data_IF_602423796913
#
_entry.id   IF_602423796913
#
_cell.length_a   1.000
_cell.length_b   1.000
_cell.length_c   1.000
_cell.angle_alpha   90.00
_cell.angle_beta   90.00
_cell.angle_gamma   90.00
#
_symmetry.space_group_name_H-M   'P 1'
#
loop_
_entity.id
_entity.type
_entity.pdbx_description
1 polymer ?
#
# COMPACT_ATOMS: atom_id res chain seq x y z
N UNK A 1 14.83 17.12 6.23
CA UNK A 1 13.98 16.00 6.09
C UNK A 1 13.33 15.87 5.37
N UNK A 2 12.82 14.39 4.38
CA UNK A 2 11.66 14.28 3.43
C UNK A 2 10.23 14.58 4.50
N UNK A 3 9.49 15.25 3.80
CA UNK A 3 7.72 15.08 4.68
C UNK A 3 7.63 13.52 4.62
N UNK A 4 6.77 12.88 5.46
CA UNK A 4 6.15 11.74 5.57
C UNK A 4 5.10 11.94 4.77
N UNK A 5 3.98 10.56 4.24
CA UNK A 5 3.26 10.64 3.45
C UNK A 5 1.82 10.03 4.43
N UNK A 6 0.82 10.49 3.85
CA UNK A 6 -0.29 9.71 4.29
C UNK A 6 -1.00 8.85 3.52
N UNK A 7 -1.24 7.85 3.47
CA UNK A 7 -1.22 7.19 1.95
C UNK A 7 -3.15 6.27 2.87
N UNK A 8 -4.27 6.95 2.05
CA UNK A 8 -5.69 6.43 2.47
C UNK A 8 -5.50 5.11 1.50
N UNK A 9 -6.33 4.46 1.75
CA UNK A 9 -5.94 2.74 0.87
C UNK A 9 -7.47 2.07 0.90
N UNK A 10 -7.92 1.88 -0.47
CA UNK A 10 -9.09 1.56 -0.81
C UNK A 10 -9.10 0.07 -1.84
N UNK A 11 -9.68 -0.64 -0.60
CA UNK A 11 -10.01 -1.80 -1.54
C UNK A 11 -11.24 -1.98 -2.24
N UNK A 12 -10.61 -2.40 -3.64
CA UNK A 12 -11.98 -2.44 -4.50
C UNK A 12 -12.15 -3.75 -5.31
N UNK A 13 -13.53 -3.64 -4.54
CA UNK A 13 -14.36 -5.41 -5.44
C UNK A 13 -15.54 -5.17 -6.46
N UNK A 14 -15.35 -5.64 -7.79
CA UNK A 14 -16.02 -5.08 -8.77
C UNK A 14 -16.41 -3.83 -9.15
N UNK A 15 -15.55 -2.93 -8.95
CA UNK A 15 -15.52 -1.36 -9.30
C UNK A 15 -16.22 -0.50 -8.44
N UNK A 16 -16.55 -1.12 -7.17
CA UNK A 16 -16.78 -0.55 -5.30
C UNK A 16 -15.76 -0.94 -4.47
N UNK A 17 -15.63 0.50 -3.75
CA UNK A 17 -14.82 0.40 -2.32
C UNK A 17 -15.49 -0.33 -1.96
N UNK A 18 -14.91 -1.15 -1.24
CA UNK A 18 -15.37 -2.31 -0.06
C UNK A 18 -14.24 -2.26 1.07
N UNK A 19 -14.89 -2.70 2.35
CA UNK A 19 -14.55 -3.09 3.53
C UNK A 19 -14.44 -4.20 3.97
N UNK A 20 -13.99 -4.90 5.01
CA UNK A 20 -14.40 -6.22 5.63
C UNK A 20 -13.05 -6.32 6.51
N UNK A 21 -12.88 -7.39 7.17
CA UNK A 21 -12.22 -7.59 8.19
C UNK A 21 -11.29 -8.99 7.12
N UNK A 22 -9.78 -8.99 6.98
CA UNK A 22 -9.34 -9.99 6.48
C UNK A 22 -10.31 -10.59 5.19
N UNK A 23 -10.80 -9.15 4.34
CA UNK A 23 -11.45 -10.13 2.91
C UNK A 23 -12.91 -10.35 3.76
N UNK A 24 -13.68 -10.61 4.68
CA UNK A 24 -14.79 -11.52 4.94
C UNK A 24 -15.60 -10.60 5.76
N UNK A 25 -16.72 -10.56 5.31
CA UNK A 25 -18.03 -10.02 5.59
C UNK A 25 -17.88 -8.51 4.77
N UNK A 26 -17.41 -8.53 3.56
CA UNK A 26 -17.23 -7.08 2.81
C UNK A 26 -18.56 -6.24 3.25
N UNK A 27 -18.52 -5.19 2.93
CA UNK A 27 -19.16 -3.87 2.98
C UNK A 27 -19.14 -3.22 2.22
N UNK A 28 -20.02 -2.29 1.47
CA UNK A 28 -19.96 -1.52 0.39
C UNK A 28 -19.66 -0.20 1.34
N UNK A 29 -18.70 0.56 0.85
CA UNK A 29 -18.13 1.70 1.25
C UNK A 29 -18.23 2.93 0.52
N UNK A 30 -18.57 2.53 -0.58
CA UNK A 30 -18.94 3.72 -1.75
C UNK A 30 -18.28 3.81 -2.92
N UNK A 31 -18.89 4.53 -4.10
CA UNK A 31 -17.97 5.02 -5.40
C UNK A 31 -16.34 5.43 -5.05
N UNK A 32 -15.93 5.20 -5.59
CA UNK A 32 -14.25 4.89 -5.98
C UNK A 32 -13.59 6.60 -5.82
N UNK A 33 -14.11 6.95 -7.15
CA UNK A 33 -13.84 8.24 -7.36
C UNK A 33 -14.33 9.75 -6.55
N UNK A 34 -15.63 9.17 -6.01
CA UNK A 34 -15.65 10.21 -4.56
C UNK A 34 -15.39 10.25 -3.55
N UNK A 35 -14.81 8.97 -3.16
CA UNK A 35 -14.06 8.93 -2.13
C UNK A 35 -12.51 9.18 -2.27
N UNK A 36 -11.89 8.86 -3.06
CA UNK A 36 -10.68 9.01 -3.68
C UNK A 36 -10.60 10.96 -3.72
N UNK A 37 -11.51 11.78 -4.64
CA UNK A 37 -11.76 13.04 -4.47
C UNK A 37 -12.01 13.66 -2.93
N UNK A 38 -12.34 13.14 -1.94
CA UNK A 38 -12.60 13.48 -0.46
C UNK A 38 -11.17 13.42 0.11
N UNK A 39 -10.81 12.58 -0.37
CA UNK A 39 -9.21 12.07 0.37
C UNK A 39 -7.99 13.07 -0.31
N UNK A 40 -8.38 13.63 -1.44
CA UNK A 40 -7.57 14.70 -2.67
C UNK A 40 -8.26 16.16 -1.88
N UNK A 41 -9.12 16.34 -1.16
CA UNK A 41 -9.79 17.31 -0.93
C UNK A 41 -9.41 17.85 0.88
N UNK A 42 -8.70 16.13 1.26
CA UNK A 42 -8.45 16.29 2.84
C UNK A 42 -7.13 16.84 3.12
N UNK A 43 -6.34 16.54 1.63
CA UNK A 43 -4.99 16.70 1.95
C UNK A 43 -4.35 15.17 2.21
N UNK A 44 -4.67 14.20 0.92
CA UNK A 44 -3.73 13.34 1.63
C UNK A 44 -2.79 13.39 0.32
N UNK A 45 -1.26 12.55 0.81
CA UNK A 45 0.11 12.65 0.19
C UNK A 45 -0.30 12.16 -1.31
N UNK A 46 -1.06 10.48 -1.05
CA UNK A 46 -1.06 9.48 -2.67
C UNK A 46 -2.75 8.89 -1.78
N UNK A 47 -2.86 8.26 -2.79
CA UNK A 47 -4.30 6.95 -2.73
C UNK A 47 -3.79 6.09 -3.13
N UNK A 48 -3.92 4.60 -2.38
CA UNK A 48 -3.73 3.25 -3.29
C UNK A 48 -5.17 2.87 -3.44
N UNK A 49 -5.30 1.93 -4.96
CA UNK A 49 -6.15 1.23 -4.76
C UNK A 49 -5.56 -0.56 -4.47
N UNK A 50 -6.35 -0.85 -4.19
CA UNK A 50 -6.33 -2.91 -4.34
C UNK A 50 -7.18 -3.10 -4.64
N UNK A 51 -7.42 -3.95 -5.83
CA UNK A 51 -8.09 -4.51 -6.94
C UNK A 51 -7.93 -5.94 -6.30
N UNK A 52 -9.42 -6.36 -5.20
CA UNK A 52 -9.32 -7.89 -4.20
C UNK A 52 -9.80 -8.54 -4.98
N UNK A 53 -10.15 -8.13 -6.46
CA UNK A 53 -11.25 -8.96 -7.15
C UNK A 53 -10.53 -10.15 -8.01
N UNK A 54 -10.31 -11.33 -7.19
CA UNK A 54 -9.53 -12.41 -7.54
C UNK A 54 -9.48 -13.13 -9.53
N UNK A 55 -10.28 -12.56 -10.06
CA UNK A 55 -11.03 -13.28 -11.34
C UNK A 55 -10.43 -12.00 -12.56
N UNK A 56 -10.08 -12.71 -13.43
CA UNK A 56 -9.49 -12.95 -15.08
C UNK A 56 -10.73 -11.70 -15.38
N UNK A 57 -11.94 -11.55 -15.57
CA UNK A 57 -12.59 -10.86 -15.75
C UNK A 57 -13.57 -9.45 -15.38
N UNK A 58 -12.57 -9.19 -14.38
CA UNK A 58 -12.90 -7.92 -13.51
C UNK A 58 -11.57 -6.96 -13.97
N UNK A 59 -10.87 -7.24 -14.86
CA UNK A 59 -9.41 -6.41 -15.31
C UNK A 59 -9.81 -5.02 -15.88
N UNK A 60 -10.87 -5.26 -16.74
CA UNK A 60 -11.19 -4.10 -17.62
C UNK A 60 -12.29 -3.05 -16.69
N UNK A 61 -12.78 -4.05 -15.43
CA UNK A 61 -13.43 -2.99 -14.21
C UNK A 61 -12.63 -1.92 -13.84
N UNK A 62 -11.37 -2.37 -12.68
CA UNK A 62 -10.74 -1.68 -12.38
C UNK A 62 -9.67 -1.01 -13.56
N UNK A 63 -9.45 -1.04 -14.39
CA UNK A 63 -9.29 -0.06 -15.73
C UNK A 63 -10.13 1.29 -15.42
N UNK A 64 -11.18 0.81 -16.35
CA UNK A 64 -11.99 2.06 -15.83
C UNK A 64 -12.27 2.99 -14.31
N UNK A 65 -11.77 2.34 -13.46
CA UNK A 65 -12.15 3.04 -12.43
C UNK A 65 -10.77 4.00 -12.57
N UNK A 66 -9.61 3.09 -12.70
CA UNK A 66 -8.76 4.10 -12.55
C UNK A 66 -8.38 5.03 -13.29
N UNK A 67 -9.09 5.46 -14.57
CA UNK A 67 -9.13 6.00 -16.08
C UNK A 67 -9.96 7.36 -15.25
N UNK A 68 -11.18 6.82 -14.65
CA UNK A 68 -12.45 7.23 -13.30
C UNK A 68 -11.69 9.00 -12.59
N UNK A 69 -11.00 8.17 -12.26
CA UNK A 69 -10.07 8.61 -10.81
C UNK A 69 -9.08 9.20 -11.32
N UNK A 70 -7.94 8.93 -12.07
CA UNK A 70 -6.97 9.51 -12.58
C UNK A 70 -7.37 11.04 -13.28
N UNK A 71 -8.84 11.32 -13.84
CA UNK A 71 -9.77 12.57 -14.30
C UNK A 71 -10.20 13.38 -13.52
N UNK A 72 -9.83 12.94 -12.03
CA UNK A 72 -10.57 14.13 -11.12
C UNK A 72 -9.67 14.06 -9.67
N UNK A 73 -8.30 13.30 -9.38
CA UNK A 73 -7.70 13.06 -8.49
C UNK A 73 -6.25 13.71 -8.72
N UNK A 74 -5.65 14.46 -8.36
CA UNK A 74 -4.76 15.43 -8.72
C UNK A 74 -3.07 14.81 -7.72
N UNK A 75 -3.22 14.38 -6.59
CA UNK A 75 -2.36 13.27 -5.73
C UNK A 75 -1.88 12.06 -6.50
N UNK A 76 -0.66 11.40 -6.68
CA UNK A 76 -0.40 9.75 -6.95
C UNK A 76 -1.30 9.21 -6.62
N UNK A 77 -1.57 7.79 -7.61
CA UNK A 77 -2.47 6.86 -7.32
C UNK A 77 -1.36 5.98 -7.11
N UNK A 78 -1.58 5.10 -6.82
CA UNK A 78 -1.04 3.85 -6.78
C UNK A 78 -2.14 2.07 -6.83
N UNK A 79 -1.95 1.89 -7.99
CA UNK A 79 -2.66 0.71 -7.91
C UNK A 79 -1.88 -0.68 -8.03
N UNK A 80 -2.60 -1.93 -7.55
CA UNK A 80 -2.66 -2.89 -6.95
C UNK A 80 -3.31 -3.93 -7.01
N UNK A 81 -3.02 -5.17 -7.40
CA UNK A 81 -3.78 -6.09 -7.49
C UNK A 81 -4.46 -7.07 -8.32
N UNK A 82 -3.65 -7.88 -8.77
CA UNK A 82 -3.81 -9.10 -9.97
C UNK A 82 -2.97 -8.51 -10.94
N UNK A 83 -1.93 -7.92 -10.56
CA UNK A 83 -0.42 -8.01 -11.40
C UNK A 83 0.16 -8.98 -11.50
N UNK A 84 0.16 -9.47 -13.04
CA UNK A 84 1.02 -10.52 -13.43
C UNK A 84 1.75 -10.58 -14.30
N UNK A 85 2.20 -9.52 -15.03
CA UNK A 85 2.95 -9.20 -16.04
C UNK A 85 3.30 -7.58 -16.34
N UNK A 86 4.43 -6.99 -17.08
CA UNK A 86 5.01 -6.08 -17.62
C UNK A 86 3.67 -5.34 -18.27
N UNK A 87 3.72 -6.01 -18.94
CA UNK A 87 1.95 -5.85 -19.93
C UNK A 87 1.11 -5.28 -18.54
N UNK A 88 0.28 -5.61 -17.97
CA UNK A 88 -0.76 -5.49 -17.07
C UNK A 88 -0.05 -4.06 -16.28
N UNK A 89 1.32 -3.65 -15.94
CA UNK A 89 1.59 -2.81 -15.56
C UNK A 89 2.00 -1.08 -16.12
N UNK A 90 2.03 -1.36 -17.77
CA UNK A 90 1.87 -0.40 -18.42
C UNK A 90 0.41 -0.30 -18.79
N UNK A 91 -0.56 -1.08 -18.66
CA UNK A 91 -2.28 -0.82 -18.95
C UNK A 91 -2.67 0.12 -17.85
N UNK A 92 -2.07 -0.14 -16.44
CA UNK A 92 -2.32 0.46 -15.69
C UNK A 92 -1.93 2.04 -15.63
N UNK A 93 -0.24 1.88 -15.84
CA UNK A 93 0.12 3.68 -16.01
C UNK A 93 -0.30 4.14 -17.03
N UNK A 94 -0.93 3.26 -18.51
CA UNK A 94 -1.70 4.04 -19.26
C UNK A 94 -2.71 4.43 -19.14
N UNK A 95 -3.73 3.60 -18.06
CA UNK A 95 -4.94 4.06 -17.65
C UNK A 95 -5.14 5.39 -16.30
N UNK A 96 -3.97 5.78 -15.97
CA UNK A 96 -3.58 7.19 -15.57
C UNK A 96 -2.79 6.49 -13.86
N UNK A 97 -2.63 5.23 -13.15
CA UNK A 97 -2.02 5.31 -12.26
C UNK A 97 -0.29 5.73 -12.50
N UNK A 98 -0.08 6.39 -11.84
CA UNK A 98 1.28 6.86 -11.10
C UNK A 98 2.28 5.54 -10.84
N UNK A 99 1.53 4.73 -9.94
CA UNK A 99 2.50 3.39 -9.56
C UNK A 99 1.55 2.28 -9.26
N UNK A 100 2.20 1.18 -9.84
CA UNK A 100 1.74 0.00 -9.70
C UNK A 100 2.76 -0.76 -8.75
N UNK A 101 1.55 -1.68 -7.92
CA UNK A 101 1.97 -2.40 -6.95
C UNK A 101 2.08 -4.13 -7.12
N UNK A 102 3.00 -4.38 -6.86
CA UNK A 102 3.02 -6.34 -7.14
C UNK A 102 3.50 -6.90 -6.34
N UNK A 103 3.13 -7.96 -5.96
CA UNK A 103 3.08 -8.86 -4.81
C UNK A 103 3.19 -10.25 -5.09
N UNK A 104 2.27 -11.21 -5.37
CA UNK A 104 2.65 -12.70 -5.67
C UNK A 104 3.64 -12.73 -7.11
N UNK A 105 3.45 -11.87 -8.03
CA UNK A 105 3.74 -11.85 -9.32
C UNK A 105 5.51 -11.76 -9.08
N UNK A 106 5.53 -10.81 -8.22
CA UNK A 106 6.87 -11.05 -7.98
C UNK A 106 7.93 -11.91 -6.97
N UNK A 107 7.03 -12.55 -6.24
CA UNK A 107 7.63 -13.58 -5.68
C UNK A 107 7.75 -14.87 -6.66
N UNK A 108 7.10 -15.21 -7.24
CA UNK A 108 6.70 -16.10 -8.32
C UNK A 108 7.79 -15.81 -9.61
N UNK A 109 7.85 -15.15 -10.11
CA UNK A 109 9.17 -14.49 -11.25
C UNK A 109 9.85 -13.28 -10.27
N UNK A 110 11.09 -12.92 -9.70
CA UNK A 110 11.46 -11.56 -9.51
C UNK A 110 11.73 -10.92 -10.63
N UNK A 111 12.17 -11.74 -12.15
CA UNK A 111 12.41 -10.82 -13.00
C UNK A 111 11.43 -9.49 -13.28
N UNK A 112 10.60 -10.08 -13.16
CA UNK A 112 9.12 -8.90 -13.48
C UNK A 112 9.45 -7.90 -12.81
N UNK A 113 10.08 -7.26 -11.80
CA UNK A 113 10.64 -6.22 -10.92
C UNK A 113 11.51 -5.36 -12.04
N UNK A 114 12.93 -6.17 -12.46
CA UNK A 114 13.92 -5.98 -13.27
C UNK A 114 13.24 -5.07 -14.54
N UNK A 115 12.38 -6.10 -15.35
CA UNK A 115 11.53 -5.96 -16.71
C UNK A 115 10.66 -4.82 -16.48
N UNK A 116 10.11 -4.44 -15.38
CA UNK A 116 8.83 -3.21 -15.54
C UNK A 116 9.69 -2.34 -14.94
N UNK A 117 10.71 -2.13 -13.94
CA UNK A 117 11.87 -0.96 -13.74
C UNK A 117 12.76 -0.40 -14.69
N UNK A 118 12.96 -1.16 -15.87
CA UNK A 118 13.86 -0.89 -16.96
C UNK A 118 12.66 -0.72 -17.94
N UNK A 119 11.70 -0.87 -17.69
CA UNK A 119 10.70 0.05 -19.32
C UNK A 119 9.90 1.45 -18.93
N UNK A 120 9.28 1.53 -17.44
CA UNK A 120 8.52 2.44 -16.76
C UNK A 120 9.39 3.05 -15.90
N UNK A 121 10.88 3.00 -15.48
CA UNK A 121 11.33 3.43 -14.03
C UNK A 121 10.96 2.98 -13.10
N UNK A 122 11.83 2.81 -12.08
CA UNK A 122 11.67 2.19 -10.42
C UNK A 122 10.42 3.19 -10.00
N UNK A 123 10.17 4.56 -10.12
CA UNK A 123 9.56 5.00 -9.38
C UNK A 123 8.05 4.95 -9.42
N UNK A 124 7.64 4.38 -10.41
CA UNK A 124 6.16 3.28 -10.94
C UNK A 124 6.17 2.03 -10.26
N UNK A 125 7.35 1.43 -9.54
CA UNK A 125 7.46 0.39 -9.52
C UNK A 125 7.23 0.16 -6.94
N UNK A 126 6.38 -0.48 -7.33
CA UNK A 126 5.93 -0.69 -6.05
C UNK A 126 5.61 -1.98 -5.71
N UNK A 127 6.74 -2.62 -4.78
CA UNK A 127 6.23 -4.24 -4.37
C UNK A 127 6.25 -4.40 -3.28
N UNK A 128 4.93 -4.90 -2.76
CA UNK A 128 3.31 -5.44 -1.66
C UNK A 128 4.42 -6.36 -1.12
N UNK A 129 4.71 -6.23 0.31
CA UNK A 129 5.10 -7.28 1.07
C UNK A 129 4.21 -7.66 1.92
N UNK A 130 3.27 -8.93 2.11
CA UNK A 130 2.34 -9.65 2.91
C UNK A 130 3.51 -9.88 3.90
N UNK A 131 3.80 -9.54 5.24
CA UNK A 131 4.74 -10.49 5.88
C UNK A 131 3.78 -10.87 7.56
N UNK A 132 4.39 -11.87 7.78
CA UNK A 132 3.81 -13.20 8.92
C UNK A 132 4.76 -13.42 10.43
N UNK A 133 4.80 -12.96 11.17
CA UNK A 133 5.64 -13.21 12.42
C UNK A 133 5.97 -15.17 12.63
N UNK A 134 7.12 -15.24 12.17
CA UNK A 134 7.71 -17.00 12.12
C UNK A 134 8.50 -17.66 13.54
N UNK A 135 8.98 -16.34 13.37
CA UNK A 135 9.66 -16.77 15.29
C UNK A 135 10.57 -14.95 15.53
N UNK A 136 10.86 -14.88 17.19
CA UNK A 136 10.95 -13.45 17.57
C UNK A 136 11.88 -13.24 16.63
N UNK A 137 11.83 -12.03 16.02
CA UNK A 137 12.88 -10.77 14.75
C UNK A 137 12.87 -11.77 13.46
N UNK A 138 11.97 -12.47 13.38
CA UNK A 138 11.72 -13.16 11.81
C UNK A 138 10.74 -13.25 11.65
N UNK A 139 10.51 -12.63 9.97
CA UNK A 139 8.86 -12.93 9.20
C UNK A 139 9.25 -13.16 7.92
N UNK A 140 8.26 -13.88 7.62
CA UNK A 140 7.62 -14.84 6.15
C UNK A 140 7.36 -14.09 5.65
N UNK A 141 7.39 -13.91 4.42
CA UNK A 141 6.88 -14.02 3.30
C UNK A 141 5.56 -14.58 2.55
N UNK A 142 4.28 -13.35 2.48
CA UNK A 142 3.16 -14.61 2.18
C UNK A 142 2.38 -13.92 0.67
N UNK A 143 2.04 -14.59 -0.18
CA UNK A 143 1.19 -14.49 -1.62
C UNK A 143 -0.01 -14.79 -1.38
N UNK A 144 -1.02 -14.51 -2.66
CA UNK A 144 -2.13 -14.91 -2.87
C UNK A 144 -2.85 -14.20 -1.45
N UNK A 145 -2.83 -12.83 -1.16
CA UNK A 145 -3.85 -12.22 -0.26
C UNK A 145 -3.13 -12.34 1.00
N UNK A 146 -1.95 -13.36 1.51
CA UNK A 146 -1.63 -13.79 2.53
C UNK A 146 -2.04 -15.05 2.95
N UNK A 147 -2.62 -16.01 1.79
CA UNK A 147 -3.19 -17.26 1.97
C UNK A 147 -1.76 -18.20 2.11
N UNK A 148 -0.76 -18.15 1.36
CA UNK A 148 0.30 -18.75 1.32
C UNK A 148 1.31 -18.15 1.73
N UNK A 149 2.35 -19.08 2.61
CA UNK A 149 3.76 -19.07 3.09
C UNK A 149 4.88 -18.71 1.36
N UNK A 150 5.49 -18.18 1.26
CA UNK A 150 6.36 -18.22 0.12
C UNK A 150 7.96 -18.67 0.95
N UNK A 151 8.23 -19.66 2.11
CA UNK A 151 9.42 -19.70 2.83
C UNK A 151 10.45 -18.63 2.39
N UNK A 152 10.26 -17.00 2.35
CA UNK A 152 11.20 -15.83 2.08
C UNK A 152 11.25 -15.34 3.17
N UNK A 153 12.53 -15.13 3.78
CA UNK A 153 12.24 -13.87 4.90
C UNK A 153 12.09 -12.79 4.45
N UNK A 154 11.83 -11.81 4.99
CA UNK A 154 10.61 -10.77 4.52
C UNK A 154 11.49 -9.65 4.32
N UNK A 155 12.93 -9.47 5.17
CA UNK A 155 14.21 -8.20 5.57
C UNK A 155 14.93 -9.00 3.81
N UNK A 156 15.13 -10.29 4.15
CA UNK A 156 15.69 -10.56 2.68
C UNK A 156 15.32 -10.45 1.54
N UNK A 157 14.16 -10.74 1.20
CA UNK A 157 13.38 -10.21 0.48
C UNK A 157 13.18 -8.79 0.12
N UNK A 158 13.11 -8.10 1.05
CA UNK A 158 12.71 -6.29 0.91
C UNK A 158 14.44 -6.07 0.10
N UNK A 159 15.52 -6.60 0.71
CA UNK A 159 16.80 -6.10 -0.02
C UNK A 159 16.62 -6.53 -1.58
N UNK A 160 16.06 -8.08 -1.74
CA UNK A 160 16.25 -8.24 -3.30
C UNK A 160 15.49 -7.63 -3.73
N UNK A 161 14.56 -6.91 -3.88
CA UNK A 161 13.61 -6.32 -4.41
C UNK A 161 13.70 -4.72 -4.99
N UNK A 162 14.85 -4.27 -4.30
CA UNK A 162 15.38 -3.15 -4.45
C UNK A 162 16.42 -3.20 -5.08
N UNK A 163 17.58 -4.16 -4.98
CA UNK A 163 18.24 -4.50 -6.04
C UNK A 163 17.47 -5.14 -6.92
N UNK A 164 16.50 -5.15 -7.41
CA UNK A 164 16.03 -5.58 -8.57
C UNK A 164 15.36 -4.46 -9.34
N UNK A 165 14.79 -3.11 -8.72
CA UNK A 165 14.56 -2.06 -9.12
C UNK A 165 13.38 -1.62 -8.72
N UNK A 166 13.29 -1.89 -7.86
CA UNK A 166 11.69 -1.83 -6.98
C UNK A 166 12.01 0.25 -6.34
N UNK A 167 11.12 0.91 -6.34
CA UNK A 167 11.13 2.17 -5.83
C UNK A 167 10.67 2.27 -5.11
N UNK A 168 9.71 1.48 -4.25
CA UNK A 168 9.05 1.69 -3.13
C UNK A 168 8.84 0.58 -2.19
N UNK A 169 8.54 0.08 -1.36
CA UNK A 169 8.16 -1.34 -0.53
C UNK A 169 6.87 -0.92 -0.14
N UNK A 170 5.89 -1.82 0.01
CA UNK A 170 4.39 -1.56 0.48
C UNK A 170 4.48 -2.82 1.56
N UNK A 171 4.43 -2.59 2.77
CA UNK A 171 4.83 -3.29 3.89
C UNK A 171 3.98 -3.44 4.36
N UNK A 172 2.85 -4.65 4.50
CA UNK A 172 1.97 -4.89 5.53
C UNK A 172 2.26 -6.42 6.31
N UNK A 173 1.99 -6.16 7.71
CA UNK A 173 1.82 -7.18 8.99
C UNK A 173 0.90 -7.58 9.05
N UNK A 174 0.74 -9.26 8.75
CA UNK A 174 -0.54 -10.02 8.69
C UNK A 174 -0.91 -9.86 9.82
N UNK A 175 -0.05 -9.86 10.89
CA UNK A 175 -0.29 -10.39 12.40
C UNK A 175 -1.00 -9.03 12.73
N UNK A 176 -0.94 -7.86 12.13
CA UNK A 176 -1.29 -6.57 12.81
C UNK A 176 -2.44 -5.88 12.08
N UNK A 177 -2.71 -6.50 10.98
CA UNK A 177 -3.80 -6.37 9.91
C UNK A 177 -5.11 -6.51 10.74
N UNK A 178 -5.95 -5.63 10.26
CA UNK A 178 -7.74 -5.87 10.85
C UNK A 178 -7.43 -5.42 12.67
N UNK A 179 -6.57 -5.80 13.71
CA UNK A 179 -6.35 -5.45 14.35
C UNK A 179 -6.61 -4.52 15.14
N UNK A 180 -6.35 -2.87 14.26
CA UNK A 180 -6.37 -1.63 15.40
C UNK A 180 -5.44 -1.54 16.45
N UNK A 181 -4.15 -2.54 16.72
CA UNK A 181 -3.72 -1.87 17.38
C UNK A 181 -1.96 -1.56 17.31
N UNK A 182 -2.22 -0.90 16.25
CA UNK A 182 -0.82 -0.28 15.93
C UNK A 182 -0.23 -1.01 15.00
N UNK A 183 0.69 -0.59 13.85
CA UNK A 183 1.66 -0.98 13.36
C UNK A 183 2.72 -1.77 14.23
N UNK A 184 3.10 -3.01 13.51
CA UNK A 184 4.45 -3.97 13.41
C UNK A 184 5.25 -3.11 13.69
N UNK A 185 5.84 -2.49 14.60
CA UNK A 185 7.09 -1.68 14.19
C UNK A 185 8.11 -1.96 14.93
N UNK A 186 8.28 -3.46 14.81
CA UNK A 186 9.66 -4.15 14.90
C UNK A 186 10.12 -4.41 13.17
N UNK A 187 8.81 -4.95 12.84
CA UNK A 187 8.71 -4.98 11.24
C UNK A 187 9.43 -4.17 10.54
N UNK A 188 8.49 -3.25 10.80
CA UNK A 188 8.43 -1.89 9.51
C UNK A 188 9.92 -1.64 9.72
N UNK A 189 10.56 -1.59 11.14
CA UNK A 189 11.63 -0.76 11.06
C UNK A 189 13.07 -1.57 11.02
N UNK A 190 12.71 -2.97 10.97
CA UNK A 190 13.91 -4.38 10.55
C UNK A 190 13.84 -3.71 8.66
N UNK A 191 12.99 -3.87 8.56
CA UNK A 191 12.65 -3.53 6.23
C UNK A 191 13.32 -2.23 6.64
N UNK A 192 12.68 -1.30 6.76
CA UNK A 192 13.06 0.24 6.61
C UNK A 192 14.75 0.68 7.15
N UNK A 193 15.66 -0.05 7.95
CA UNK A 193 16.66 -0.21 8.42
C UNK A 193 17.64 -1.01 7.34
N UNK A 194 16.98 -2.25 6.48
CA UNK A 194 17.59 -2.99 5.81
C UNK A 194 17.57 -2.25 4.29
N UNK A 195 16.82 -1.43 3.74
CA UNK A 195 16.47 -0.91 2.45
C UNK A 195 17.08 0.46 2.33
N UNK A 196 16.99 1.44 0.91
CA UNK A 196 17.78 2.28 1.32
C UNK A 196 16.40 3.04 0.51
N UNK A 197 15.13 2.03 -0.18
CA UNK A 197 14.02 2.99 -0.62
C UNK A 197 13.42 3.28 0.03
N UNK A 198 12.06 3.74 -0.09
CA UNK A 198 10.93 4.57 0.79
C UNK A 198 10.04 3.05 1.32
N UNK A 199 9.54 2.98 2.77
CA UNK A 199 8.93 1.90 3.11
C UNK A 199 7.77 2.67 3.36
N UNK A 200 6.62 2.23 2.95
CA UNK A 200 5.05 2.45 3.40
C UNK A 200 4.32 1.18 4.86
N UNK A 201 4.64 1.87 5.52
CA UNK A 201 3.70 0.87 6.82
C UNK A 201 2.54 0.72 6.97
N UNK A 202 1.63 -0.48 6.81
CA UNK A 202 0.80 -1.30 6.21
C UNK A 202 0.28 -2.10 7.56
N UNK A 203 -1.18 -1.99 8.41
CA UNK A 203 -1.91 -3.02 9.30
C UNK A 203 -1.51 -2.50 10.18
N UNK A 204 -3.08 -2.65 11.12
CA UNK A 204 -3.03 -2.10 11.74
C UNK A 204 -3.55 -1.24 12.82
N UNK A 205 -3.60 0.09 11.98
CA UNK A 205 -3.89 1.55 12.39
C UNK A 205 -5.63 1.54 13.07
N UNK A 206 -5.30 1.56 14.60
CA UNK A 206 -6.56 1.97 15.11
C UNK A 206 -6.44 3.47 15.33
N UNK A 207 -5.63 4.46 15.76
CA UNK A 207 -5.75 5.62 15.77
C UNK A 207 -4.83 6.57 15.35
N UNK A 208 -5.38 7.53 15.40
CA UNK A 208 -3.85 8.84 14.70
C UNK A 208 -2.37 8.57 15.28
N UNK A 209 -2.19 8.00 16.73
CA UNK A 209 -0.91 8.01 16.97
C UNK A 209 -0.73 7.06 16.33
N UNK A 210 -0.94 6.02 16.24
CA UNK A 210 -0.50 4.88 15.29
C UNK A 210 0.11 5.51 14.20
N UNK A 211 -0.23 5.81 13.58
CA UNK A 211 0.62 6.93 11.81
C UNK A 211 1.59 7.41 12.80
N UNK A 212 1.59 8.09 13.45
CA UNK A 212 2.67 9.02 14.03
C UNK A 212 4.05 8.00 14.89
N UNK A 213 3.65 7.25 15.15
CA UNK A 213 4.47 5.70 16.00
C UNK A 213 5.27 4.89 14.56
N UNK A 214 4.41 4.98 13.08
CA UNK A 214 5.05 4.21 12.29
C UNK A 214 5.79 4.76 11.61
N UNK A 215 6.07 6.32 11.46
CA UNK A 215 7.01 7.01 11.26
C UNK A 215 8.27 7.30 12.13
N UNK A 216 8.08 7.40 13.03
CA UNK A 216 9.22 7.60 13.89
C UNK A 216 9.43 6.88 14.57
N UNK A 217 8.93 5.58 15.61
CA UNK A 217 9.81 4.20 16.00
C UNK A 217 10.01 3.07 14.81
N UNK A 218 8.58 3.16 14.06
CA UNK A 218 8.94 2.17 12.71
C UNK A 218 10.27 2.96 12.02
N UNK A 219 9.91 3.74 11.57
CA UNK A 219 11.51 4.60 10.28
C UNK A 219 10.51 4.45 9.12
N UNK A 220 9.10 4.15 8.93
CA UNK A 220 8.44 4.37 7.82
C UNK A 220 8.75 5.86 6.86
N UNK A 221 8.46 6.04 5.41
CA UNK A 221 8.30 6.92 5.60
C UNK A 221 7.17 7.15 4.49
N UNK A 222 6.58 6.54 4.49
CA UNK A 222 4.87 6.88 4.86
C UNK A 222 3.93 5.94 5.55
N UNK A 223 2.93 6.01 5.66
CA UNK A 223 1.54 5.01 6.75
C UNK A 223 1.01 4.99 5.68
N UNK A 224 -0.11 3.57 5.54
CA UNK A 224 -1.12 3.43 4.68
C UNK A 224 -2.28 3.15 5.78
N UNK A 225 -3.15 3.69 5.62
CA UNK A 225 -4.56 3.11 6.52
C UNK A 225 -5.71 3.67 5.64
N UNK A 226 -7.05 2.48 6.76
CA UNK A 226 -7.96 2.09 5.63
C UNK A 226 -9.36 3.06 6.47
N UNK A 227 -9.33 2.02 7.60
CA UNK A 227 -10.82 1.53 8.16
C UNK A 227 -10.97 3.34 8.78
N UNK A 228 -9.79 3.57 9.68
CA UNK A 228 -10.16 5.23 10.18
C UNK A 228 -10.41 6.24 9.50
N UNK A 229 -10.30 6.20 8.57
CA UNK A 229 -10.71 7.72 7.42
C UNK A 229 -11.91 6.79 6.37
N UNK A 230 -12.12 5.48 6.32
CA UNK A 230 -13.30 5.43 5.24
C UNK A 230 -14.93 5.65 6.31
N UNK A 231 -14.68 5.52 7.64
CA UNK A 231 -15.67 5.43 8.30
C UNK A 231 -15.96 7.05 8.58
N UNK A 232 -15.25 7.95 8.49
CA UNK A 232 -15.00 8.97 8.91
C UNK A 232 -14.56 9.44 10.64
N UNK A 233 -14.07 7.92 11.07
CA UNK A 233 -13.66 8.65 12.52
C UNK A 233 -12.54 9.65 12.73
N UNK A 234 -12.02 9.74 11.40
CA UNK A 234 -10.84 10.78 11.70
C UNK A 234 -10.24 11.03 10.32
N UNK A 235 -10.34 12.43 9.92
CA UNK A 235 -10.01 13.32 8.65
C UNK A 235 -8.02 12.63 8.52
N UNK A 236 -7.84 13.09 7.10
CA UNK A 236 -6.36 12.88 6.75
C UNK A 236 -5.70 14.28 7.60
N UNK A 237 -6.43 15.32 7.42
CA UNK A 237 -6.07 16.65 7.87
C UNK A 237 -5.35 16.74 9.26
N UNK A 238 -6.49 16.21 10.25
CA UNK A 238 -6.27 15.74 11.63
C UNK A 238 -5.13 14.91 11.89
N UNK A 239 -4.85 14.02 10.80
CA UNK A 239 -3.60 13.21 11.02
C UNK A 239 -2.68 13.62 11.29
N UNK A 240 -2.25 14.92 10.00
CA UNK A 240 -0.94 15.26 9.71
C UNK A 240 -0.82 16.13 10.54
N UNK A 241 -2.03 17.15 11.17
CA UNK A 241 -2.08 17.85 12.37
C UNK A 241 -1.37 17.41 13.58
N UNK A 242 -1.82 16.24 13.85
CA UNK A 242 -1.05 15.40 15.27
C UNK A 242 0.19 15.02 14.92
N UNK A 243 0.68 14.35 13.65
CA UNK A 243 1.63 14.18 13.25
C UNK A 243 3.14 15.48 13.19
N UNK A 244 2.38 17.06 12.99
CA UNK A 244 3.39 18.10 12.71
C UNK A 244 3.36 18.76 14.68
N UNK A 245 2.27 17.86 15.50
CA UNK A 245 2.32 18.91 16.81
C UNK A 245 3.27 17.24 17.24
N UNK A 246 3.51 16.49 16.72
CA UNK A 246 4.80 15.60 17.55
C UNK A 246 6.37 15.74 16.54
N UNK A 247 6.61 16.58 15.93
CA UNK A 247 7.32 17.44 15.23
C UNK A 247 7.45 16.10 14.24
N UNK A 248 7.30 15.78 13.11
CA UNK A 248 7.10 15.15 12.14
C UNK A 248 6.30 16.00 11.23
N UNK A 249 7.33 15.99 10.12
CA UNK A 249 7.82 16.68 8.77
C UNK A 249 6.31 16.07 8.09
N UNK A 250 4.96 17.11 7.61
CA UNK A 250 4.18 16.30 6.96
C UNK A 250 3.77 18.02 6.25
N UNK A 251 2.97 17.63 4.93
CA UNK A 251 3.02 18.48 4.10
C UNK A 251 1.11 19.06 4.71
N UNK A 252 0.84 19.98 4.77
CA UNK A 252 -0.41 20.54 5.16
C UNK A 252 -1.44 21.17 3.60
#
# INVERSE_FOLDING_TARGET
MLAKRIIPCLDVNAGRVVKGTNFVDLRDAGDPVEIARRYDEQGADEVTFLDITASSDARDIILHVVEQVAGQVFIPLTVGGGVRTVADVRRLLNAGADKVSINTAAVDNPEIVREASGKVGSQCIVVAIDAKASAPGKWEVFTHGGRKGAGLDAIAWARRVEALGAGEILLTSMDRDGTRSGFDIALTRAVADAVHIPVIASGGVGTLEHLADGVSAGRADAVLAASIFHFGQHTVREAKELMRARGIEVRL
#
